data_IF_270512892311
#
_entry.id   IF_270512892311
#
_cell.length_a   1.000
_cell.length_b   1.000
_cell.length_c   1.000
_cell.angle_alpha   90.00
_cell.angle_beta   90.00
_cell.angle_gamma   90.00
#
_symmetry.space_group_name_H-M   'P 1'
#
loop_
_entity.id
_entity.type
_entity.pdbx_description
1 polymer ?
#
# COMPACT_ATOMS: atom_id res chain seq x y z
N UNK A 1 3.36 15.37 11.71
CA UNK A 1 2.74 14.13 11.23
C UNK A 1 1.82 14.35 9.97
N UNK A 2 1.58 13.36 9.27
CA UNK A 2 0.28 13.77 7.59
C UNK A 2 0.05 12.25 7.89
N UNK A 3 -1.62 12.42 7.92
CA UNK A 3 -3.02 11.70 7.25
C UNK A 3 -2.50 11.01 5.95
N UNK A 4 -2.90 9.72 6.63
CA UNK A 4 -3.06 9.15 4.50
C UNK A 4 -4.15 9.02 4.53
N UNK A 5 -5.06 8.53 3.56
CA UNK A 5 -6.18 7.73 3.30
C UNK A 5 -5.38 6.62 2.09
N UNK A 6 -6.02 5.36 2.36
CA UNK A 6 -5.14 3.95 1.79
C UNK A 6 -6.20 3.58 1.08
N UNK A 7 -6.82 3.26 -0.40
CA UNK A 7 -7.04 2.05 -0.96
C UNK A 7 -6.25 0.97 -1.24
N UNK A 8 -6.19 -0.12 -0.72
CA UNK A 8 -5.20 -1.17 -0.97
C UNK A 8 -6.27 -2.52 -1.68
N UNK A 9 -5.78 -2.68 -3.20
CA UNK A 9 -6.57 -4.15 -3.15
C UNK A 9 -5.15 -5.34 -3.59
N UNK A 10 -5.67 -6.07 -3.17
CA UNK A 10 -5.19 -7.65 -3.17
C UNK A 10 -5.35 -8.69 -4.31
N UNK A 11 -5.08 -9.34 -5.28
CA UNK A 11 -5.25 -9.72 -6.75
C UNK A 11 -5.44 -11.17 -5.93
N UNK A 12 -4.88 -11.55 -5.38
CA UNK A 12 -4.63 -13.48 -4.92
C UNK A 12 -5.69 -13.88 -4.29
N UNK A 13 -5.95 -12.62 -3.28
CA UNK A 13 -6.85 -12.91 -1.71
C UNK A 13 -8.42 -12.36 -2.64
N UNK A 14 -8.41 -11.66 -3.81
CA UNK A 14 -9.96 -10.72 -4.17
C UNK A 14 -10.26 -10.07 -3.57
N UNK A 15 -9.10 -8.97 -2.01
CA UNK A 15 -9.93 -8.05 -1.41
C UNK A 15 -9.27 -6.78 -1.85
N UNK A 16 -10.44 -5.99 -1.67
CA UNK A 16 -10.17 -4.53 -1.54
C UNK A 16 -10.32 -4.04 0.23
N UNK A 17 -9.35 -2.86 0.32
CA UNK A 17 -9.16 -2.47 1.87
C UNK A 17 -9.28 -0.94 1.78
N UNK A 18 -9.69 -0.30 2.31
CA UNK A 18 -9.50 1.34 2.82
C UNK A 18 -9.44 1.28 4.38
N UNK A 19 -8.50 2.35 4.66
CA UNK A 19 -8.26 2.82 6.12
C UNK A 19 -7.01 4.21 5.71
N UNK A 20 -7.02 4.85 6.85
CA UNK A 20 -6.63 5.53 7.54
C UNK A 20 -5.52 5.38 8.32
N UNK A 21 -4.23 6.01 7.56
CA UNK A 21 -3.03 5.83 8.58
C UNK A 21 -2.15 7.45 9.01
N UNK A 22 -1.20 7.53 10.13
CA UNK A 22 -0.52 8.83 10.43
C UNK A 22 0.56 8.11 10.52
N UNK A 23 1.42 8.98 9.19
CA UNK A 23 2.96 8.74 9.29
C UNK A 23 3.92 9.96 9.27
N UNK A 24 4.87 10.12 9.72
CA UNK A 24 5.93 11.46 9.49
C UNK A 24 6.49 11.45 8.04
N UNK A 25 6.19 10.76 7.28
CA UNK A 25 6.56 11.14 5.48
C UNK A 25 5.78 9.60 4.37
N UNK A 26 5.77 9.83 3.15
CA UNK A 26 4.85 9.00 2.27
C UNK A 26 6.06 7.37 2.67
N UNK A 27 7.16 7.68 2.75
CA UNK A 27 8.19 6.45 2.66
C UNK A 27 7.59 5.68 4.25
N UNK A 28 7.38 6.14 4.77
CA UNK A 28 6.87 5.61 6.50
C UNK A 28 5.41 4.84 6.28
N UNK A 29 4.62 5.77 5.15
CA UNK A 29 3.16 5.16 5.06
C UNK A 29 3.50 3.54 4.46
N UNK A 30 4.00 3.77 3.41
CA UNK A 30 4.52 2.52 2.46
C UNK A 30 5.22 1.56 3.16
N UNK A 31 5.86 1.92 3.88
CA UNK A 31 6.04 0.69 4.75
C UNK A 31 5.63 0.28 5.48
N UNK A 32 4.48 1.36 6.36
CA UNK A 32 3.54 0.65 6.74
C UNK A 32 2.11 -0.44 6.52
N UNK A 33 1.99 0.21 5.30
CA UNK A 33 1.24 -0.34 4.12
C UNK A 33 1.67 -2.17 4.05
N UNK A 34 3.02 -2.05 3.43
CA UNK A 34 3.62 -3.32 2.94
C UNK A 34 3.31 -4.17 4.39
N UNK A 35 3.76 -3.68 5.70
CA UNK A 35 3.11 -4.68 6.85
C UNK A 35 1.74 -5.18 6.85
N UNK A 36 0.89 -4.38 6.53
CA UNK A 36 -0.35 -4.26 6.58
C UNK A 36 -0.92 -5.69 5.33
N UNK A 37 0.02 -5.33 4.36
CA UNK A 37 -0.44 -6.36 2.77
C UNK A 37 0.30 -7.97 3.67
N UNK A 38 0.94 -7.83 4.24
CA UNK A 38 1.60 -9.20 4.28
C UNK A 38 0.74 -9.94 5.62
N UNK A 39 -0.44 -9.49 6.19
CA UNK A 39 -1.15 -9.66 7.43
C UNK A 39 -1.84 -10.42 6.16
N UNK A 40 -2.28 -10.62 4.87
CA UNK A 40 -3.22 -11.36 4.13
C UNK A 40 -2.42 -12.15 3.56
N UNK A 41 -1.17 -11.59 2.88
CA UNK A 41 -0.58 -12.13 1.86
C UNK A 41 1.02 -12.90 2.40
N UNK A 42 0.21 -13.39 3.68
CA UNK A 42 1.97 -14.38 3.90
C UNK A 42 3.06 -15.37 3.44
N UNK A 43 2.61 -16.12 2.36
CA UNK A 43 2.99 -16.70 1.47
C UNK A 43 4.15 -16.07 0.56
N UNK A 44 3.73 -14.58 0.41
CA UNK A 44 4.66 -13.44 -0.62
C UNK A 44 5.60 -12.88 -0.06
N UNK A 45 6.53 -13.43 -0.66
CA UNK A 45 8.42 -12.91 -0.02
C UNK A 45 8.37 -12.19 -0.86
N UNK A 46 9.69 -10.86 -0.48
CA UNK A 46 10.10 -9.95 -1.19
C UNK A 46 8.67 -8.69 -1.60
N UNK A 47 8.16 -8.38 -0.80
CA UNK A 47 7.03 -7.13 -1.33
C UNK A 47 7.89 -5.71 -1.58
N UNK A 48 7.49 -5.49 -2.65
CA UNK A 48 7.71 -3.78 -2.25
C UNK A 48 6.84 -3.10 -3.26
N UNK A 49 6.59 -1.72 -3.37
CA UNK A 49 5.99 -1.13 -3.96
C UNK A 49 7.04 -0.26 -5.42
N UNK A 50 5.98 -0.64 -6.57
CA UNK A 50 6.34 0.49 -7.92
C UNK A 50 5.07 1.27 -7.95
N UNK A 51 6.15 2.01 -8.40
CA UNK A 51 5.35 3.74 -8.82
C UNK A 51 4.62 3.19 -10.39
N UNK A 52 3.33 3.36 -10.50
CA UNK A 52 2.67 3.46 -11.30
C UNK A 52 2.32 4.99 -11.73
N UNK A 53 2.22 5.89 -10.97
CA UNK A 53 1.50 7.52 -11.42
C UNK A 53 1.07 7.58 -10.01
N UNK A 54 -0.05 8.98 -9.96
CA UNK A 54 0.24 10.05 -9.25
C UNK A 54 -0.44 9.49 -7.64
N UNK A 55 0.04 8.81 -6.77
CA UNK A 55 -0.05 8.37 -5.98
C UNK A 55 -0.20 7.07 -5.96
N UNK A 56 -0.30 6.43 -6.32
CA UNK A 56 -0.81 4.61 -7.58
C UNK A 56 0.42 3.99 -7.33
N UNK A 57 0.70 3.17 -6.64
CA UNK A 57 1.99 2.02 -6.93
C UNK A 57 1.34 0.61 -6.84
N UNK A 58 1.77 -0.72 -7.42
CA UNK A 58 1.85 -1.51 -7.98
C UNK A 58 2.51 -2.44 -6.19
N UNK A 59 2.04 -2.84 -6.22
CA UNK A 59 3.09 -4.35 -4.82
C UNK A 59 2.82 -5.09 -5.39
N UNK A 60 4.02 -5.98 -5.22
CA UNK A 60 5.33 -6.46 -6.55
C UNK A 60 5.95 -7.79 -5.45
N UNK A 61 5.77 -9.12 -5.93
CA UNK A 61 6.54 -9.72 -5.38
C UNK A 61 7.19 -10.52 -6.54
N UNK A 62 8.14 -11.00 -6.68
CA UNK A 62 8.60 -12.00 -7.45
C UNK A 62 8.72 -11.38 -8.85
N UNK A 63 8.57 -9.78 -9.55
CA UNK A 63 8.45 -9.12 -10.86
C UNK A 63 7.03 -9.64 -11.34
N UNK A 64 5.46 -10.38 -10.10
CA UNK A 64 4.55 -10.17 -10.24
C UNK A 64 3.91 -9.24 -9.68
N UNK A 65 2.84 -8.50 -10.49
CA UNK A 65 2.02 -7.82 -9.66
C UNK A 65 0.68 -8.16 -8.67
N UNK A 66 0.87 -8.49 -7.61
CA UNK A 66 -0.05 -9.46 -6.83
C UNK A 66 -1.08 -8.41 -6.12
N UNK A 67 -1.03 -6.96 -6.33
CA UNK A 67 -1.78 -5.58 -5.87
C UNK A 67 -1.19 -4.66 -5.85
N UNK A 68 -2.34 -3.62 -5.89
CA UNK A 68 -2.32 -2.59 -5.68
C UNK A 68 -2.40 -1.42 -4.61
N UNK A 69 -2.14 0.16 -4.59
CA UNK A 69 -2.16 0.80 -3.38
C UNK A 69 -2.43 1.84 -3.84
N UNK A 70 -2.99 3.14 -3.17
CA UNK A 70 -3.22 4.26 -3.52
C UNK A 70 -3.12 5.03 -2.41
N UNK A 71 -2.51 6.26 -2.38
CA UNK A 71 -2.33 6.76 -1.06
C UNK A 71 -2.47 8.46 -1.53
N UNK A 72 -3.03 8.75 -0.46
CA UNK A 72 -3.83 10.06 -0.86
C UNK A 72 -3.85 10.91 0.46
N UNK A 73 -2.93 11.79 0.50
CA UNK A 73 -2.61 12.52 1.35
C UNK A 73 -3.92 12.86 2.20
N UNK A 74 -4.05 13.68 2.90
CA UNK A 74 -5.25 14.46 3.80
C UNK A 74 -4.81 15.29 4.42
N UNK A 75 -5.11 16.60 3.48
CA UNK A 75 -4.72 18.17 4.09
C UNK A 75 -6.00 18.90 4.72
N UNK A 76 -5.66 18.25 6.21
CA UNK A 76 -6.59 19.58 6.75
C UNK A 76 -6.35 20.79 6.84
N UNK A 77 -6.97 21.58 5.89
CA UNK A 77 -6.95 22.89 5.93
C UNK A 77 -7.67 23.47 7.52
#
# INVERSE_FOLDING_TARGET
MVEWHIEMEMFDVRRTMRFTLVAASLSKAKQAVLQEFRKYSPSTRNLYLEAKGDGVYAVVSHLTDVGQVMFQRIDNR
#
